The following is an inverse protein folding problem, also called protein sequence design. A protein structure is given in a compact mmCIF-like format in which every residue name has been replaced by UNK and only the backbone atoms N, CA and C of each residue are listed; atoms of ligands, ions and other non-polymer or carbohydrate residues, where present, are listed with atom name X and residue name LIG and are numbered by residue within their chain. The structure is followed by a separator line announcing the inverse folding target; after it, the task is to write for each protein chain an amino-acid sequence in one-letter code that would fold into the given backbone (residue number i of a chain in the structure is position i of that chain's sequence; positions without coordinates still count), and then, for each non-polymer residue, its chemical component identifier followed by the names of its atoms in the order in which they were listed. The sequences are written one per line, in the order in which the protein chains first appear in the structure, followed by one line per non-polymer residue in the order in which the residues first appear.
data_IF_790992662786
#
_entry.id   IF_790992662786
#
_cell.length_a   1.000
_cell.length_b   1.000
_cell.length_c   1.000
_cell.angle_alpha   90.00
_cell.angle_beta   90.00
_cell.angle_gamma   90.00
#
_symmetry.space_group_name_H-M   'P 1'
#
loop_
_entity.id
_entity.type
_entity.pdbx_description
1 polymer ?
#
# COMPACT_ATOMS: atom_id res chain seq x y z
N UNK A 1 -33.08 -4.64 0.50
CA UNK A 1 -31.95 -4.18 -0.60
C UNK A 1 -31.73 -4.29 -1.74
N UNK A 2 -31.68 -3.92 -3.00
CA UNK A 2 -30.92 -4.73 -4.24
C UNK A 2 -29.88 -4.12 -4.72
N UNK A 3 -29.24 -4.88 -4.89
CA UNK A 3 -27.53 -4.40 -5.62
C UNK A 3 -27.46 -3.78 -6.92
N UNK A 4 -27.11 -2.61 -6.86
CA UNK A 4 -27.03 -1.78 -8.62
C UNK A 4 -26.12 -3.18 -9.45
N UNK A 5 -26.79 -3.12 -10.79
CA UNK A 5 -26.12 -3.59 -11.96
C UNK A 5 -26.61 -4.82 -11.87
N UNK A 6 -26.63 -6.18 -11.21
CA UNK A 6 -26.76 -7.25 -11.08
C UNK A 6 -28.48 -7.59 -10.27
N UNK A 7 -28.89 -6.47 -9.77
CA UNK A 7 -30.09 -6.79 -9.28
C UNK A 7 -30.10 -8.16 -8.31
N UNK A 8 -29.33 -8.38 -7.34
CA UNK A 8 -29.17 -9.24 -6.95
C UNK A 8 -29.62 -8.70 -5.72
N UNK A 9 -29.99 -9.70 -4.56
CA UNK A 9 -31.04 -9.20 -3.13
C UNK A 9 -29.36 -9.39 -1.99
N UNK A 10 -28.57 -8.07 -1.68
CA UNK A 10 -28.44 -7.59 -0.93
C UNK A 10 -28.88 -8.22 0.60
N UNK A 11 -29.69 -7.79 0.82
CA UNK A 11 -30.58 -7.99 2.28
C UNK A 11 -32.12 -7.62 2.11
N UNK A 12 -32.65 -8.97 2.89
CA UNK A 12 -34.55 -9.17 2.70
C UNK A 12 -34.48 -8.62 4.69
N UNK A 13 -35.72 -7.93 4.24
CA UNK A 13 -36.05 -7.50 5.76
C UNK A 13 -37.74 -7.63 5.99
N UNK A 14 -38.24 -8.14 6.96
CA UNK A 14 -39.36 -8.57 7.21
C UNK A 14 -40.41 -7.69 7.84
N UNK A 15 -41.74 -7.52 8.32
CA UNK A 15 -42.13 -6.63 8.48
C UNK A 15 -42.02 -6.40 10.38
N UNK A 16 -41.24 -7.69 10.63
CA UNK A 16 -40.72 -7.51 12.10
C UNK A 16 -39.85 -6.97 12.18
N UNK A 17 -38.91 -6.90 10.92
CA UNK A 17 -37.44 -6.17 11.46
C UNK A 17 -37.95 -4.64 11.11
N UNK A 18 -38.59 -3.96 10.97
CA UNK A 18 -38.82 -2.67 10.37
C UNK A 18 -40.29 -2.27 10.38
N UNK A 19 -40.31 -1.12 10.62
CA UNK A 19 -41.88 -0.39 10.76
C UNK A 19 -41.94 0.18 9.34
N UNK A 20 -43.05 -0.14 8.84
CA UNK A 20 -43.67 -0.10 7.83
C UNK A 20 -43.82 1.21 7.44
N UNK A 21 -43.57 2.78 6.54
CA UNK A 21 -43.51 4.04 6.38
C UNK A 21 -43.83 4.17 5.12
N UNK A 22 -44.70 5.09 4.99
CA UNK A 22 -45.13 6.03 3.32
C UNK A 22 -45.77 4.62 2.62
N UNK A 23 -46.22 5.36 1.12
CA UNK A 23 -46.84 4.36 0.45
C UNK A 23 -46.04 3.45 -0.09
N UNK A 24 -46.76 1.69 0.09
CA UNK A 24 -45.79 0.31 -0.73
C UNK A 24 -46.95 -0.09 -1.47
N UNK A 25 -46.59 -1.06 -2.22
CA UNK A 25 -46.40 -1.67 -3.45
C UNK A 25 -46.61 -2.98 -3.27
N UNK A 26 -47.83 -3.67 -3.55
CA UNK A 26 -47.63 -5.33 -2.52
C UNK A 26 -47.11 -6.00 -4.53
N UNK A 27 -45.79 -6.72 -4.25
CA UNK A 27 -45.70 -7.97 -5.31
C UNK A 27 -46.10 -8.92 -5.13
N UNK A 28 -45.88 -9.70 -5.88
CA UNK A 28 -46.11 -11.09 -5.64
C UNK A 28 -44.73 -11.74 -6.81
N UNK A 29 -44.29 -13.33 -5.93
CA UNK A 29 -43.72 -13.72 -6.78
C UNK A 29 -43.21 -14.25 -8.07
N UNK A 30 -42.49 -14.33 -9.01
CA UNK A 30 -42.57 -14.17 -10.24
C UNK A 30 -42.55 -13.05 -10.90
N UNK A 31 -43.15 -11.93 -10.54
CA UNK A 31 -42.80 -10.74 -10.73
C UNK A 31 -41.85 -10.11 -11.30
N UNK A 32 -41.81 -9.41 -12.17
CA UNK A 32 -40.62 -8.10 -12.61
C UNK A 32 -40.51 -6.85 -11.32
N UNK A 33 -39.56 -6.77 -10.75
CA UNK A 33 -39.29 -5.28 -9.96
C UNK A 33 -38.46 -4.51 -10.58
N UNK A 34 -39.34 -3.16 -11.60
CA UNK A 34 -37.70 -2.60 -11.69
C UNK A 34 -38.23 -1.14 -10.99
N UNK A 35 -36.65 -0.64 -10.45
CA UNK A 35 -36.39 0.42 -9.99
C UNK A 35 -36.29 1.90 -11.12
N UNK A 36 -37.90 2.75 -10.56
CA UNK A 36 -38.03 3.90 -11.49
C UNK A 36 -37.19 5.31 -11.17
N UNK A 37 -36.62 4.83 -9.99
CA UNK A 37 -35.29 5.48 -9.49
C UNK A 37 -33.80 5.63 -9.62
N UNK A 38 -33.62 6.40 -9.89
CA UNK A 38 -32.03 6.07 -10.81
C UNK A 38 -31.73 5.09 -11.89
N UNK A 39 -32.63 5.04 -13.01
CA UNK A 39 -32.84 3.75 -13.61
C UNK A 39 -31.27 3.51 -13.91
N UNK A 40 -30.29 4.34 -13.98
CA UNK A 40 -28.52 4.11 -14.59
C UNK A 40 -28.41 3.16 -13.35
N UNK A 41 -28.92 3.03 -12.10
CA UNK A 41 -28.18 1.55 -11.01
C UNK A 41 -29.13 0.00 -11.32
N UNK A 42 -29.99 -0.02 -12.62
CA UNK A 42 -30.50 -1.54 -13.33
C UNK A 42 -30.72 -1.76 -12.29
N UNK A 43 -31.61 -1.53 -10.94
CA UNK A 43 -31.80 -2.14 -10.10
C UNK A 43 -33.33 -3.35 -10.36
N UNK A 44 -33.03 -4.05 -11.50
CA UNK A 44 -34.59 -5.17 -11.48
C UNK A 44 -33.84 -6.45 -11.35
N UNK A 45 -35.04 -7.25 -11.00
CA UNK A 45 -35.27 -8.67 -10.52
C UNK A 45 -36.01 -9.31 -10.88
N UNK A 46 -36.28 -10.48 -10.47
CA UNK A 46 -37.79 -11.11 -10.89
C UNK A 46 -37.83 -11.61 -9.19
N UNK A 47 -39.04 -10.91 -8.35
CA UNK A 47 -38.99 -11.46 -7.06
C UNK A 47 -39.04 -12.58 -6.73
N UNK A 48 -38.33 -13.09 -5.74
CA UNK A 48 -38.34 -14.34 -5.47
C UNK A 48 -39.32 -14.74 -4.51
N UNK A 49 -39.99 -13.76 -3.79
CA UNK A 49 -41.27 -14.38 -2.77
C UNK A 49 -42.30 -13.09 -3.11
N UNK A 50 -43.04 -13.14 -2.33
CA UNK A 50 -44.12 -11.99 -2.02
C UNK A 50 -43.82 -11.32 -1.21
N UNK A 51 -44.36 -9.92 -1.23
CA UNK A 51 -43.75 -9.19 -0.45
C UNK A 51 -44.59 -7.06 -0.80
N UNK A 52 -43.49 -6.66 -0.50
CA UNK A 52 -44.31 -5.12 -0.57
C UNK A 52 -42.25 -4.05 -0.93
N UNK A 53 -42.87 -3.67 -1.90
CA UNK A 53 -41.65 -2.57 -2.29
C UNK A 53 -42.20 -1.12 -1.85
N UNK A 54 -40.84 -0.25 -2.08
CA UNK A 54 -41.64 1.21 -2.36
C UNK A 54 -42.27 1.89 -3.57
N UNK A 55 -43.23 2.94 -3.41
CA UNK A 55 -43.78 3.52 -4.52
C UNK A 55 -42.51 3.62 -5.81
N UNK A 56 -41.46 3.45 -5.13
CA UNK A 56 -40.26 4.00 -6.77
C UNK A 56 -40.01 2.28 -7.50
N UNK A 57 -40.72 1.49 -6.88
CA UNK A 57 -40.05 -0.17 -7.41
C UNK A 57 -41.59 -0.43 -8.48
N UNK A 58 -41.83 -0.67 -9.64
CA UNK A 58 -42.68 -1.11 -10.31
C UNK A 58 -42.68 -2.48 -10.64
N UNK A 59 -43.44 -3.56 -9.71
CA UNK A 59 -44.23 -4.42 -10.07
C UNK A 59 -45.02 -4.87 -11.39
N UNK A 60 -44.62 -5.72 -12.41
CA UNK A 60 -45.19 -6.03 -13.53
C UNK A 60 -45.02 -7.64 -13.44
N UNK A 61 -46.50 -8.16 -14.55
CA UNK A 61 -46.52 -9.80 -14.58
C UNK A 61 -45.88 -9.38 -16.11
N UNK A 62 -45.31 -10.68 -16.67
CA UNK A 62 -45.56 -10.92 -18.33
C UNK A 62 -46.62 -11.69 -18.21
N UNK A 63 -47.12 -11.01 -19.76
CA UNK A 63 -48.33 -12.23 -19.84
C UNK A 63 -48.02 -13.18 -21.01
N UNK A 64 -49.04 -14.05 -21.58
CA UNK A 64 -48.41 -15.02 -22.76
C UNK A 64 -47.57 -15.89 -22.31
N UNK A 65 -47.47 -16.21 -21.13
CA UNK A 65 -46.02 -17.17 -21.06
C UNK A 65 -44.97 -16.66 -21.09
N UNK A 66 -44.79 -15.17 -21.31
CA UNK A 66 -43.25 -14.81 -21.66
C UNK A 66 -42.64 -15.12 -20.50
N UNK A 67 -40.98 -15.08 -20.80
CA UNK A 67 -39.80 -15.20 -19.44
C UNK A 67 -40.07 -14.15 -18.74
N UNK A 68 -39.87 -14.13 -17.62
CA UNK A 68 -39.71 -12.99 -16.80
C UNK A 68 -38.39 -12.44 -16.19
N UNK A 69 -37.29 -13.29 -16.45
CA UNK A 69 -36.03 -13.32 -16.66
C UNK A 69 -35.17 -12.94 -17.86
N UNK A 70 -36.42 -13.28 -18.80
CA UNK A 70 -35.88 -12.92 -20.14
C UNK A 70 -36.07 -11.23 -20.35
N UNK A 71 -37.29 -10.72 -19.89
CA UNK A 71 -37.48 -9.24 -19.59
C UNK A 71 -36.77 -8.54 -18.88
N UNK A 72 -36.04 -9.09 -17.63
CA UNK A 72 -34.78 -8.74 -16.72
C UNK A 72 -33.73 -8.48 -17.42
N UNK A 73 -33.11 -9.59 -18.39
CA UNK A 73 -31.85 -9.11 -19.13
C UNK A 73 -32.38 -8.30 -20.57
N UNK A 74 -33.58 -8.15 -21.04
CA UNK A 74 -33.80 -7.05 -22.15
C UNK A 74 -33.77 -5.45 -21.22
N UNK A 75 -34.56 -5.45 -19.95
CA UNK A 75 -34.89 -4.26 -19.01
C UNK A 75 -32.97 -3.81 -18.46
N UNK A 76 -32.27 -4.55 -18.55
CA UNK A 76 -31.06 -4.52 -18.65
C UNK A 76 -29.86 -4.01 -19.55
N UNK A 77 -30.06 -4.96 -20.75
CA UNK A 77 -29.65 -4.12 -21.92
C UNK A 77 -28.96 -2.78 -22.31
N UNK A 78 -27.78 -2.82 -22.85
CA UNK A 78 -27.40 -0.99 -22.97
C UNK A 78 -28.42 -0.85 -23.97
N UNK A 79 -29.01 -1.02 -24.68
CA UNK A 79 -29.92 -0.21 -25.52
C UNK A 79 -30.77 0.18 -24.55
N UNK A 80 -31.54 -0.81 -23.86
CA UNK A 80 -32.82 0.06 -23.18
C UNK A 80 -32.26 1.18 -22.20
N UNK A 81 -31.46 0.49 -21.43
CA UNK A 81 -30.32 1.62 -20.66
C UNK A 81 -30.32 2.96 -21.43
N UNK A 82 -29.69 2.91 -22.44
CA UNK A 82 -29.68 4.40 -23.09
C UNK A 82 -30.59 5.24 -23.46
N UNK A 83 -31.95 4.41 -23.63
CA UNK A 83 -33.21 4.88 -23.97
C UNK A 83 -33.75 5.55 -22.55
N UNK A 84 -33.94 4.68 -21.71
CA UNK A 84 -34.01 5.41 -20.28
C UNK A 84 -33.49 5.92 -19.75
N UNK A 85 -32.25 5.97 -19.82
CA UNK A 85 -31.40 7.09 -19.53
C UNK A 85 -31.29 8.74 -20.15
N UNK A 86 -32.24 8.73 -21.31
CA UNK A 86 -32.09 10.11 -22.63
C UNK A 86 -33.49 10.28 -21.83
N UNK A 87 -34.24 9.88 -21.83
CA UNK A 87 -35.95 10.73 -21.39
C UNK A 87 -36.06 11.01 -19.16
N UNK A 88 -35.35 10.28 -18.64
CA UNK A 88 -34.75 10.73 -17.15
C UNK A 88 -35.07 12.40 -17.17
N UNK A 89 -35.67 12.43 -15.58
CA UNK A 89 -36.18 13.94 -15.27
C UNK A 89 -35.27 13.55 -13.54
N UNK A 90 -35.10 15.03 -12.98
CA UNK A 90 -34.42 15.28 -12.25
C UNK A 90 -33.36 15.51 -12.06
N UNK A 91 -32.76 16.39 -11.43
CA UNK A 91 -31.33 16.56 -11.09
C UNK A 91 -30.60 15.80 -9.97
N UNK A 92 -31.39 15.28 -8.93
CA UNK A 92 -30.23 14.88 -7.84
C UNK A 92 -30.86 13.54 -8.16
N UNK A 93 -31.88 12.92 -8.28
CA UNK A 93 -32.80 11.52 -8.61
C UNK A 93 -33.36 11.47 -9.17
N UNK A 94 -32.99 11.25 -10.49
CA UNK A 94 -33.31 11.26 -11.84
C UNK A 94 -34.56 9.84 -11.42
N UNK A 95 -35.50 10.36 -12.11
CA UNK A 95 -36.34 9.15 -12.34
C UNK A 95 -37.06 8.57 -14.35
N UNK A 96 -37.62 7.76 -13.88
CA UNK A 96 -38.26 7.81 -15.66
C UNK A 96 -39.53 7.45 -15.08
N UNK A 97 -40.53 8.05 -15.99
CA UNK A 97 -41.83 7.90 -16.07
C UNK A 97 -42.20 6.52 -16.77
N UNK A 98 -43.18 6.27 -16.01
CA UNK A 98 -44.27 4.78 -16.39
C UNK A 98 -44.53 4.75 -17.74
N UNK A 99 -44.75 5.99 -18.51
CA UNK A 99 -45.26 5.80 -19.86
C UNK A 99 -44.04 5.58 -20.75
N UNK A 100 -43.23 6.15 -19.99
CA UNK A 100 -41.79 5.70 -20.96
C UNK A 100 -41.31 3.56 -21.05
N UNK A 101 -41.75 3.67 -19.59
CA UNK A 101 -42.00 2.10 -19.37
C UNK A 101 -42.55 1.33 -20.18
N UNK A 102 -43.72 1.95 -20.22
CA UNK A 102 -44.85 0.72 -20.62
C UNK A 102 -44.83 0.61 -22.38
N UNK A 103 -44.24 1.75 -22.99
CA UNK A 103 -43.94 2.41 -24.71
C UNK A 103 -42.54 1.65 -24.61
N UNK A 104 -41.27 0.83 -24.45
CA UNK A 104 -40.39 0.96 -24.82
C UNK A 104 -41.15 -0.60 -25.53
N UNK A 105 -39.71 -0.55 -26.55
CA UNK A 105 -40.25 -1.48 -27.37
C UNK A 105 -38.87 -2.64 -27.35
N UNK A 106 -39.19 -3.96 -27.20
CA UNK A 106 -38.53 -4.92 -26.75
C UNK A 106 -38.64 -5.63 -27.79
N UNK A 107 -37.75 -6.35 -28.19
CA UNK A 107 -37.65 -7.88 -29.24
C UNK A 107 -38.70 -9.13 -28.17
N UNK A 108 -39.54 -9.95 -29.10
CA UNK A 108 -39.90 -10.85 -28.72
C UNK A 108 -39.59 -12.66 -29.47
N UNK A 109 -38.88 -13.17 -28.79
CA UNK A 109 -38.31 -14.10 -29.42
C UNK A 109 -39.67 -15.58 -29.55
N UNK A 110 -39.18 -16.29 -29.85
CA UNK A 110 -40.31 -17.67 -29.53
C UNK A 110 -39.65 -18.02 -27.92
N UNK A 111 -41.20 -18.30 -26.98
CA UNK A 111 -40.78 -18.53 -25.75
C UNK A 111 -39.58 -19.91 -25.50
N UNK A 112 -39.56 -21.02 -26.65
CA UNK A 112 -38.49 -21.78 -26.15
C UNK A 112 -37.01 -21.14 -26.39
N UNK A 113 -36.75 -20.19 -27.53
CA UNK A 113 -35.55 -18.86 -27.39
C UNK A 113 -35.37 -18.13 -26.43
N UNK A 114 -36.15 -17.68 -25.70
CA UNK A 114 -36.27 -17.27 -24.85
C UNK A 114 -35.27 -17.98 -23.72
N UNK A 115 -36.06 -19.13 -23.37
CA UNK A 115 -35.15 -19.85 -22.36
C UNK A 115 -33.95 -20.35 -22.37
N UNK A 116 -33.63 -20.65 -23.93
CA UNK A 116 -32.21 -20.72 -24.34
C UNK A 116 -31.58 -19.61 -23.98
N UNK A 117 -31.85 -18.57 -24.51
CA UNK A 117 -30.82 -17.25 -23.95
C UNK A 117 -30.71 -17.19 -22.45
N UNK A 118 -31.58 -17.06 -21.57
CA UNK A 118 -31.55 -17.37 -20.08
C UNK A 118 -30.64 -17.76 -19.84
N UNK A 119 -31.06 -19.52 -20.21
CA UNK A 119 -30.10 -20.27 -19.58
C UNK A 119 -28.18 -20.38 -20.13
N UNK A 120 -28.67 -19.89 -21.29
CA UNK A 120 -26.99 -19.31 -21.93
C UNK A 120 -26.34 -18.39 -21.14
N UNK A 121 -27.30 -17.20 -21.12
CA UNK A 121 -26.77 -16.01 -20.05
C UNK A 121 -26.36 -16.21 -18.74
N UNK A 122 -27.09 -17.20 -17.64
CA UNK A 122 -26.68 -17.15 -16.73
C UNK A 122 -25.83 -18.57 -16.63
N UNK A 123 -25.09 -19.33 -17.48
CA UNK A 123 -24.20 -20.76 -17.76
C UNK A 123 -23.22 -19.46 -17.97
N UNK A 124 -23.05 -18.28 -18.22
CA UNK A 124 -21.56 -17.02 -18.63
C UNK A 124 -21.03 -16.67 -17.53
N UNK A 125 -22.37 -16.01 -16.72
CA UNK A 125 -22.48 -15.30 -15.57
C UNK A 125 -21.28 -15.66 -14.50
N UNK A 126 -21.47 -16.83 -14.03
CA UNK A 126 -19.95 -17.40 -13.41
C UNK A 126 -18.67 -17.75 -13.81
N UNK A 127 -18.60 -17.77 -15.13
CA UNK A 127 -17.34 -17.24 -16.10
C UNK A 127 -16.68 -15.83 -15.40
N UNK A 128 -17.63 -14.94 -15.87
CA UNK A 128 -17.20 -13.21 -15.51
C UNK A 128 -16.75 -13.20 -14.08
N UNK A 129 -17.55 -13.84 -13.33
CA UNK A 129 -16.99 -13.66 -11.76
C UNK A 129 -15.58 -14.20 -11.43
N UNK A 130 -15.33 -15.29 -12.31
CA UNK A 130 -14.02 -15.82 -11.95
C UNK A 130 -12.95 -14.94 -12.65
N UNK A 131 -12.87 -14.59 -13.72
CA UNK A 131 -12.58 -13.45 -14.55
C UNK A 131 -12.14 -12.12 -13.90
N UNK A 132 -13.33 -11.59 -13.63
CA UNK A 132 -12.91 -10.72 -12.51
C UNK A 132 -11.92 -10.85 -10.94
N UNK A 133 -12.53 -11.85 -10.87
CA UNK A 133 -11.41 -12.60 -9.40
C UNK A 133 -10.30 -12.35 -10.30
N UNK A 134 -9.61 -13.44 -11.06
CA UNK A 134 -8.50 -13.87 -11.42
C UNK A 134 -8.10 -12.17 -12.41
N UNK A 135 -8.70 -11.80 -12.41
CA UNK A 135 -8.00 -9.94 -12.87
C UNK A 135 -7.70 -9.54 -12.24
N UNK A 136 -7.83 -8.74 -10.72
CA UNK A 136 -8.50 -8.31 -9.72
C UNK A 136 -7.01 -8.64 -9.13
N UNK A 137 -6.65 -10.23 -8.72
CA UNK A 137 -5.35 -10.58 -8.33
C UNK A 137 -4.26 -10.86 -9.36
N UNK A 138 -4.42 -10.40 -10.13
CA UNK A 138 -3.50 -10.12 -11.01
C UNK A 138 -2.99 -8.29 -10.94
N UNK A 139 -4.20 -7.66 -10.65
CA UNK A 139 -3.78 -5.94 -10.97
C UNK A 139 -2.92 -5.93 -9.43
N UNK A 140 -3.29 -6.53 -8.16
CA UNK A 140 -3.15 -6.59 -7.11
C UNK A 140 -1.59 -7.39 -7.09
N UNK A 141 -1.23 -8.07 -7.68
CA UNK A 141 0.19 -8.84 -7.64
C UNK A 141 0.77 -7.81 -8.74
N UNK A 142 0.34 -7.22 -9.78
CA UNK A 142 1.46 -6.15 -10.59
C UNK A 142 1.35 -4.86 -9.92
N UNK A 143 0.59 -4.50 -9.54
CA UNK A 143 0.86 -3.33 -8.15
C UNK A 143 2.30 -3.30 -6.93
N UNK A 144 2.00 -4.73 -6.31
CA UNK A 144 3.35 -5.26 -5.34
C UNK A 144 4.41 -5.83 -5.71
N UNK A 145 3.94 -6.18 -6.87
CA UNK A 145 5.90 -6.83 -7.65
C UNK A 145 6.95 -5.87 -7.31
N UNK A 146 7.50 -4.85 -7.58
CA UNK A 146 8.37 -4.11 -7.59
C UNK A 146 8.79 -3.47 -6.21
N UNK A 147 8.09 -3.45 -5.73
CA UNK A 147 8.53 -3.12 -3.89
C UNK A 147 8.86 -4.80 -3.29
N UNK A 148 7.58 -5.66 -3.23
CA UNK A 148 7.82 -7.25 -3.10
C UNK A 148 9.12 -7.87 -3.96
N UNK A 149 9.72 -7.56 -4.92
CA UNK A 149 11.09 -8.28 -5.69
C UNK A 149 11.98 -7.34 -4.97
N UNK A 150 11.93 -6.37 -4.78
CA UNK A 150 13.21 -5.51 -4.13
C UNK A 150 13.51 -6.09 -2.67
N UNK A 151 12.33 -6.26 -2.18
CA UNK A 151 12.66 -6.69 -0.76
C UNK A 151 13.04 -7.82 -0.98
N UNK A 152 12.59 -8.74 -1.52
CA UNK A 152 13.26 -10.06 -1.61
C UNK A 152 14.42 -10.40 -2.32
N UNK A 153 14.81 -9.20 -3.30
CA UNK A 153 16.50 -9.05 -3.46
C UNK A 153 17.11 -9.21 -2.38
N UNK A 154 17.28 -7.31 -1.84
CA UNK A 154 17.80 -7.12 -0.40
C UNK A 154 17.84 -8.35 0.84
N UNK A 155 16.51 -8.86 0.95
CA UNK A 155 16.58 -10.39 1.62
C UNK A 155 17.74 -11.53 1.66
N UNK A 156 17.73 -11.70 0.27
CA UNK A 156 18.90 -12.47 -0.30
C UNK A 156 20.53 -11.96 -0.09
N UNK A 157 20.58 -10.79 0.17
CA UNK A 157 21.71 -10.47 0.04
C UNK A 157 21.73 -10.19 1.49
N UNK A 158 21.15 -10.08 2.20
CA UNK A 158 21.76 -9.81 3.83
C UNK A 158 21.55 -11.60 4.41
N UNK A 159 21.45 -12.45 3.85
CA UNK A 159 21.33 -14.41 3.95
C UNK A 159 22.75 -14.47 3.26
N UNK A 160 23.45 -13.50 2.42
CA UNK A 160 24.70 -13.98 1.68
C UNK A 160 24.15 -15.31 0.48
N UNK A 161 22.81 -14.98 0.10
CA UNK A 161 22.38 -15.64 -0.68
C UNK A 161 22.05 -15.62 -1.92
N UNK A 162 22.47 -13.75 -2.56
CA UNK A 162 22.03 -13.36 -3.86
C UNK A 162 23.29 -13.19 -4.82
N UNK A 163 24.98 -13.74 -4.12
CA UNK A 163 26.06 -13.80 -4.69
C UNK A 163 26.60 -15.08 -4.37
N UNK A 164 27.89 -15.71 -5.23
CA UNK A 164 28.32 -17.00 -4.70
C UNK A 164 29.25 -16.27 -3.76
N UNK A 165 29.47 -17.55 -2.79
CA UNK A 165 30.50 -17.11 -2.02
C UNK A 165 32.06 -17.31 -2.71
N UNK A 166 32.97 -16.57 -2.44
CA UNK A 166 34.60 -17.40 -2.98
C UNK A 166 35.65 -17.17 -1.46
N UNK A 167 35.85 -18.48 -1.15
CA UNK A 167 37.25 -18.65 -0.07
C UNK A 167 38.07 -17.44 -0.34
N UNK A 168 38.45 -17.67 -1.38
CA UNK A 168 39.65 -16.31 -1.38
C UNK A 168 39.52 -15.30 -1.55
N UNK A 169 38.32 -14.46 -1.01
CA UNK A 169 37.68 -13.02 -0.58
C UNK A 169 37.91 -13.10 1.38
N UNK A 170 38.49 -14.36 1.89
CA UNK A 170 38.79 -14.58 3.65
C UNK A 170 37.42 -14.76 4.04
N UNK A 171 37.06 -14.13 5.10
CA UNK A 171 36.13 -14.73 6.26
C UNK A 171 35.86 -13.69 7.12
N UNK A 172 34.85 -13.58 7.42
CA UNK A 172 33.65 -12.27 8.62
C UNK A 172 34.80 -12.27 9.84
N UNK A 173 35.27 -13.41 10.13
CA UNK A 173 36.21 -13.51 11.19
C UNK A 173 37.59 -12.87 11.18
N UNK A 174 38.25 -13.15 9.79
CA UNK A 174 39.19 -12.14 10.00
C UNK A 174 39.30 -11.04 9.57
N UNK A 175 38.16 -10.58 8.40
CA UNK A 175 37.64 -8.84 8.67
C UNK A 175 37.19 -8.20 9.82
N UNK A 176 36.78 -9.18 11.23
CA UNK A 176 36.29 -8.74 12.49
C UNK A 176 37.50 -8.19 13.06
N UNK A 177 38.62 -9.21 13.48
CA UNK A 177 40.05 -8.76 13.94
C UNK A 177 40.95 -7.94 13.25
N UNK A 178 40.67 -7.54 11.97
CA UNK A 178 41.20 -6.12 11.54
C UNK A 178 40.58 -4.60 11.95
N UNK A 179 38.90 -5.07 12.11
CA UNK A 179 38.32 -4.13 12.50
C UNK A 179 38.65 -3.66 14.00
N UNK A 180 39.09 -4.75 14.78
CA UNK A 180 39.33 -4.71 16.40
C UNK A 180 40.17 -4.21 16.61
N UNK A 181 41.75 -4.39 15.69
CA UNK A 181 43.14 -3.93 16.08
C UNK A 181 42.98 -2.19 15.49
N UNK A 182 42.45 -1.94 14.76
CA UNK A 182 42.53 -0.57 13.86
C UNK A 182 41.43 0.32 15.00
N UNK A 183 40.45 -0.28 15.67
CA UNK A 183 39.13 0.21 16.91
C UNK A 183 40.04 0.27 17.93
N UNK A 184 41.17 -0.36 18.53
CA UNK A 184 41.95 -0.77 19.50
C UNK A 184 42.81 0.64 19.51
N UNK A 185 43.56 0.99 17.97
CA UNK A 185 44.84 1.79 17.49
C UNK A 185 43.86 3.02 17.67
N UNK A 186 42.96 3.28 17.51
CA UNK A 186 41.88 5.08 17.26
C UNK A 186 41.71 5.33 19.26
N UNK A 187 41.35 4.19 19.40
CA UNK A 187 41.05 4.26 21.29
C UNK A 187 42.45 4.66 21.96
N UNK A 188 43.83 4.08 21.72
CA UNK A 188 44.71 4.64 22.15
C UNK A 188 45.13 6.18 21.88
N UNK A 189 45.28 6.57 20.60
CA UNK A 189 45.31 7.60 20.04
C UNK A 189 44.29 8.84 20.20
N UNK A 190 43.15 8.39 21.06
CA UNK A 190 41.87 9.29 21.03
C UNK A 190 41.55 9.83 20.69
N UNK A 191 41.05 9.17 19.26
CA UNK A 191 40.10 9.58 18.57
C UNK A 191 38.79 9.07 18.41
N UNK A 192 38.64 8.00 18.98
CA UNK A 192 37.05 7.16 19.60
C UNK A 192 36.99 6.84 20.70
N UNK A 193 36.42 7.02 21.60
CA UNK A 193 35.82 6.74 23.03
C UNK A 193 36.40 5.34 23.03
N UNK A 194 36.09 5.05 24.26
CA UNK A 194 36.45 3.30 24.85
C UNK A 194 34.92 3.13 25.33
N UNK A 195 34.62 2.25 24.60
CA UNK A 195 32.57 1.81 24.60
C UNK A 195 33.37 0.35 26.03
N UNK A 196 31.85 0.28 26.81
CA UNK A 196 31.85 -0.60 27.75
C UNK A 196 31.72 -2.17 26.37
N UNK A 197 32.49 -3.39 27.14
CA UNK A 197 32.28 -4.47 26.42
C UNK A 197 30.47 -4.67 25.66
N UNK A 198 30.34 -4.94 24.60
CA UNK A 198 28.95 -5.38 24.62
C UNK A 198 28.98 -7.22 25.21
N UNK A 199 27.78 -7.51 25.45
CA UNK A 199 27.80 -9.03 25.73
C UNK A 199 27.80 -10.13 24.45
N UNK A 200 28.66 -10.99 24.74
CA UNK A 200 28.62 -12.10 23.63
C UNK A 200 26.94 -12.65 23.16
N UNK A 201 26.78 -12.66 21.66
CA UNK A 201 25.73 -12.23 21.14
C UNK A 201 24.95 -14.37 21.39
N UNK A 202 23.83 -14.57 22.10
CA UNK A 202 23.03 -15.51 21.67
C UNK A 202 22.66 -16.53 20.51
N UNK A 203 22.51 -17.49 20.39
CA UNK A 203 22.05 -18.26 19.64
C UNK A 203 20.47 -17.64 19.30
N UNK A 204 19.66 -17.59 19.95
CA UNK A 204 18.41 -16.81 20.04
C UNK A 204 18.17 -15.47 19.51
N UNK A 205 19.23 -14.42 19.48
CA UNK A 205 19.35 -13.50 19.18
C UNK A 205 19.75 -13.31 17.76
N UNK A 206 19.99 -14.69 17.27
CA UNK A 206 20.32 -14.63 15.70
C UNK A 206 18.88 -14.96 14.95
N UNK A 207 18.85 -13.62 13.88
CA UNK A 207 17.54 -13.84 13.12
C UNK A 207 17.46 -14.57 12.18
N UNK A 208 18.56 -14.74 11.61
CA UNK A 208 18.43 -16.11 10.55
C UNK A 208 20.15 -16.47 10.23
N UNK A 209 20.11 -17.97 9.73
CA UNK A 209 21.30 -18.45 9.46
C UNK A 209 21.83 -17.90 7.91
N UNK A 210 23.48 -17.26 7.96
CA UNK A 210 24.17 -16.73 7.21
C UNK A 210 25.27 -18.06 6.66
N UNK A 211 25.72 -17.50 5.40
CA UNK A 211 27.24 -18.30 5.41
C UNK A 211 28.49 -18.49 6.11
N UNK A 212 28.65 -19.91 6.31
CA UNK A 212 30.12 -20.30 6.89
C UNK A 212 30.89 -19.56 6.99
N UNK A 213 31.29 -18.70 5.89
CA UNK A 213 32.58 -17.77 5.99
C UNK A 213 31.95 -16.30 6.45
N UNK A 214 30.72 -15.86 6.91
CA UNK A 214 30.03 -14.63 7.58
C UNK A 214 29.86 -14.95 9.18
N UNK A 215 30.19 -13.79 9.64
CA UNK A 215 30.18 -13.68 11.34
C UNK A 215 28.94 -12.43 11.82
N UNK A 216 28.14 -13.18 12.48
CA UNK A 216 27.49 -12.18 13.03
C UNK A 216 27.88 -11.27 14.15
N UNK A 217 28.05 -9.92 13.91
CA UNK A 217 28.64 -8.71 15.04
C UNK A 217 27.45 -7.53 15.63
N UNK A 218 28.10 -7.22 16.66
CA UNK A 218 26.94 -6.00 16.94
C UNK A 218 27.23 -4.65 16.09
N UNK A 219 26.71 -4.00 15.75
CA UNK A 219 27.03 -2.77 15.04
C UNK A 219 28.03 -1.78 15.65
N UNK A 220 27.67 -1.79 16.82
CA UNK A 220 28.83 -1.38 17.69
C UNK A 220 30.59 -1.63 17.69
N UNK A 221 30.61 -2.82 17.45
CA UNK A 221 31.72 -3.47 17.16
C UNK A 221 33.16 -3.03 15.72
N UNK A 222 32.08 -2.80 14.99
CA UNK A 222 32.50 -2.52 13.41
C UNK A 222 32.46 -0.99 13.11
N UNK A 223 31.31 -0.30 13.64
CA UNK A 223 30.76 1.06 13.37
C UNK A 223 30.85 2.00 14.88
N UNK A 224 31.82 3.36 14.51
CA UNK A 224 32.09 4.47 15.53
C UNK A 224 30.06 5.14 15.12
N UNK A 225 29.52 4.73 16.11
CA UNK A 225 28.09 4.98 16.51
C UNK A 225 27.86 6.88 17.00
N UNK A 226 27.53 7.71 16.47
CA UNK A 226 27.63 9.04 17.68
C UNK A 226 25.91 9.39 17.12
N UNK A 227 25.64 10.66 18.11
CA UNK A 227 24.60 11.31 18.28
C UNK A 227 24.81 12.91 17.88
N UNK A 228 23.92 12.99 17.09
CA UNK A 228 24.15 14.42 16.83
C UNK A 228 23.07 15.26 17.81
N UNK A 229 23.01 16.70 17.99
CA UNK A 229 22.87 17.46 18.84
C UNK A 229 21.26 17.17 19.23
N UNK A 230 20.99 17.34 20.81
CA UNK A 230 19.61 17.00 21.08
C UNK A 230 19.02 18.67 21.45
N UNK A 231 20.02 19.48 21.61
CA UNK A 231 19.93 20.99 21.54
C UNK A 231 19.58 21.64 20.49
N UNK A 232 18.69 22.95 20.81
CA UNK A 232 18.11 23.53 19.48
C UNK A 232 18.96 24.91 19.52
N UNK A 233 20.12 25.19 18.76
CA UNK A 233 20.71 26.57 18.52
C UNK A 233 19.91 27.73 17.94
N UNK A 234 20.13 28.73 18.55
CA UNK A 234 19.51 29.62 17.75
C UNK A 234 19.34 29.74 16.06
N UNK A 235 18.12 29.78 15.24
CA UNK A 235 18.66 29.79 13.98
C UNK A 235 18.73 31.36 13.58
N UNK A 236 19.50 31.35 12.21
CA UNK A 236 20.05 32.11 12.01
C UNK A 236 19.50 32.86 10.34
N UNK A 237 19.60 34.04 9.69
CA UNK A 237 19.45 34.32 8.21
C UNK A 237 20.68 33.32 7.52
N UNK A 238 21.40 33.50 7.60
CA UNK A 238 23.38 33.35 7.02
C UNK A 238 23.73 32.24 7.99
N UNK A 239 24.10 31.50 7.61
CA UNK A 239 24.73 29.83 7.93
C UNK A 239 25.12 28.69 8.13
N UNK A 240 24.92 27.85 8.37
CA UNK A 240 25.67 26.52 8.20
C UNK A 240 24.27 25.50 8.54
N UNK A 241 23.79 24.72 7.64
CA UNK A 241 22.38 24.38 7.80
C UNK A 241 22.59 22.96 9.07
N UNK A 242 21.27 22.88 9.52
CA UNK A 242 21.11 22.08 10.54
C UNK A 242 20.24 20.97 9.90
N UNK A 243 20.97 19.58 9.66
CA UNK A 243 19.89 18.47 9.16
C UNK A 243 19.27 18.00 10.24
N UNK A 244 18.46 17.58 10.00
CA UNK A 244 16.91 16.74 11.22
C UNK A 244 16.62 15.57 10.24
N UNK A 245 16.10 14.92 10.40
CA UNK A 245 15.29 14.03 9.81
C UNK A 245 14.07 14.13 8.76
N UNK A 246 13.43 15.12 8.77
CA UNK A 246 13.05 16.03 8.11
C UNK A 246 13.58 15.94 6.91
N UNK A 247 14.76 16.30 6.70
CA UNK A 247 15.69 16.87 5.87
C UNK A 247 16.33 15.91 5.20
N UNK A 248 16.02 13.76 5.52
CA UNK A 248 16.45 12.98 5.33
C UNK A 248 15.36 12.52 4.04
N UNK A 249 15.66 12.47 2.48
CA UNK A 249 14.51 12.50 1.52
C UNK A 249 14.52 11.48 0.37
N UNK A 250 14.21 10.43 0.25
CA UNK A 250 14.48 9.53 -1.06
C UNK A 250 15.94 9.01 -0.84
N UNK A 251 16.55 8.98 0.20
CA UNK A 251 18.00 8.49 0.37
C UNK A 251 19.11 9.59 0.29
N UNK A 252 18.01 10.78 0.12
CA UNK A 252 19.41 12.09 0.04
C UNK A 252 19.11 12.89 1.05
N UNK A 253 19.88 14.13 0.99
CA UNK A 253 20.01 15.52 1.99
C UNK A 253 19.26 16.19 1.87
N UNK A 254 17.86 16.79 1.92
CA UNK A 254 17.40 17.96 1.25
C UNK A 254 18.08 19.24 2.40
N UNK A 255 18.98 19.71 1.55
CA UNK A 255 19.32 21.33 2.14
C UNK A 255 18.29 22.70 2.13
N UNK A 256 17.65 22.43 1.08
CA UNK A 256 16.44 23.38 0.93
C UNK A 256 15.53 24.10 2.02
N UNK A 257 15.23 22.77 2.37
CA UNK A 257 14.52 22.95 4.02
C UNK A 257 14.49 23.33 5.32
N UNK A 258 16.32 22.85 5.46
CA UNK A 258 17.60 23.38 6.38
C UNK A 258 17.01 24.63 6.87
N UNK A 259 17.19 24.36 8.58
CA UNK A 259 16.94 25.85 9.34
C UNK A 259 18.88 26.00 9.05
N UNK A 260 19.20 26.91 9.86
CA UNK A 260 20.44 27.87 9.39
C UNK A 260 20.76 27.98 11.13
N UNK A 261 22.18 27.91 11.52
CA UNK A 261 22.85 27.81 12.60
C UNK A 261 24.09 28.94 12.36
N UNK A 262 24.44 29.61 13.66
CA UNK A 262 25.69 30.05 13.67
C UNK A 262 26.90 29.18 13.28
N UNK A 263 28.12 29.75 12.27
CA UNK A 263 29.14 28.99 12.60
C UNK A 263 29.55 28.60 13.90
N UNK A 264 29.68 29.17 14.72
CA UNK A 264 30.53 29.04 16.05
C UNK A 264 29.09 27.52 16.59
N UNK A 265 28.11 27.59 16.31
CA UNK A 265 27.33 26.41 16.78
C UNK A 265 27.52 25.33 16.14
N UNK A 266 27.74 25.52 14.66
CA UNK A 266 28.06 24.68 14.24
C UNK A 266 29.56 23.84 14.27
N UNK A 267 30.60 24.51 14.93
CA UNK A 267 31.70 23.77 15.08
C UNK A 267 31.64 23.04 16.90
N UNK A 268 30.56 23.82 17.40
CA UNK A 268 31.14 23.11 18.70
C UNK A 268 30.58 21.80 18.70
N UNK A 269 28.75 21.62 17.60
CA UNK A 269 28.30 20.29 17.48
C UNK A 269 29.31 19.29 16.92
N UNK A 270 30.16 19.49 15.56
CA UNK A 270 30.65 19.29 15.11
C UNK A 270 32.02 18.60 15.19
N UNK A 271 32.51 18.89 16.99
CA UNK A 271 33.19 18.51 17.49
C UNK A 271 33.20 17.18 18.13
N UNK A 272 31.75 16.68 18.67
CA UNK A 272 31.11 15.87 18.76
C UNK A 272 30.76 14.55 17.36
N UNK A 273 29.99 15.25 16.64
CA UNK A 273 29.23 14.51 15.32
C UNK A 273 29.23 15.35 14.28
N UNK A 274 30.67 15.48 13.48
CA UNK A 274 31.14 16.09 12.58
C UNK A 274 31.09 15.18 11.70
N UNK A 275 29.87 15.38 10.14
CA UNK A 275 30.52 14.43 9.34
C UNK A 275 31.04 14.19 8.15
N UNK A 276 31.12 13.52 7.89
CA UNK A 276 32.06 13.14 6.61
C UNK A 276 31.72 12.18 5.36
N UNK A 277 32.09 12.58 4.51
CA UNK A 277 31.68 11.73 3.16
C UNK A 277 31.56 10.51 3.34
N UNK A 278 30.62 9.55 3.02
CA UNK A 278 30.66 8.02 3.00
C UNK A 278 29.93 7.76 4.31
N UNK A 279 29.77 8.45 5.36
CA UNK A 279 29.15 8.09 6.48
C UNK A 279 27.58 7.77 6.11
N UNK A 280 26.93 7.44 7.19
CA UNK A 280 25.46 7.04 7.07
C UNK A 280 24.91 8.00 8.32
N UNK A 281 23.62 8.99 8.40
CA UNK A 281 22.96 9.22 8.82
C UNK A 281 21.32 8.31 8.95
N UNK A 282 20.96 8.31 9.91
CA UNK A 282 20.01 7.49 10.71
C UNK A 282 18.91 8.49 11.43
N UNK A 283 17.87 8.14 10.93
CA UNK A 283 16.37 9.03 11.44
C UNK A 283 16.22 8.32 13.04
N UNK A 284 16.52 8.86 14.36
CA UNK A 284 15.23 8.12 15.31
C UNK A 284 14.70 8.68 15.76
N UNK A 285 14.13 9.89 15.87
CA UNK A 285 12.82 10.39 15.77
C UNK A 285 11.83 10.83 14.66
N UNK A 286 10.48 10.69 14.88
CA UNK A 286 9.71 11.38 13.52
C UNK A 286 9.78 9.21 12.63
N UNK A 287 9.56 9.46 11.45
CA UNK A 287 9.65 8.22 10.74
C UNK A 287 11.20 8.01 11.20
N UNK A 288 11.25 6.44 11.82
CA UNK A 288 12.78 6.13 12.36
C UNK A 288 13.11 5.35 11.24
N UNK A 289 14.36 5.58 10.57
CA UNK A 289 15.03 4.52 9.82
C UNK A 289 15.34 5.52 8.87
N UNK A 290 15.10 5.38 7.48
CA UNK A 290 15.17 6.03 6.33
C UNK A 290 17.01 6.27 6.13
N UNK A 291 18.17 5.40 6.21
CA UNK A 291 19.57 5.48 6.03
C UNK A 291 19.76 6.14 4.44
N UNK A 292 20.69 7.70 5.20
CA UNK A 292 21.15 8.24 4.12
C UNK A 292 22.85 7.91 4.04
N UNK A 293 23.32 7.46 2.86
CA UNK A 293 24.81 7.44 2.61
C UNK A 293 25.52 8.90 2.27
N UNK A 294 25.85 9.50 3.41
CA UNK A 294 26.06 10.79 2.67
C UNK A 294 27.12 11.54 1.58
N UNK A 295 27.11 11.99 0.68
CA UNK A 295 27.60 12.77 -0.17
C UNK A 295 27.88 14.18 0.48
N UNK A 296 29.16 14.26 0.67
CA UNK A 296 29.07 15.82 1.39
C UNK A 296 29.47 16.72 0.47
N UNK A 297 28.58 17.89 0.34
CA UNK A 297 29.11 18.82 -1.36
C UNK A 297 28.89 20.12 0.22
N UNK A 298 28.51 20.15 0.96
CA UNK A 298 28.94 21.37 2.18
C UNK A 298 29.00 20.63 2.95
N UNK A 299 29.75 22.33 4.58
CA UNK A 299 28.99 21.73 5.52
C UNK A 299 28.12 21.69 6.09
N UNK A 300 27.80 21.26 6.90
CA UNK A 300 26.34 20.98 8.10
C UNK A 300 26.76 20.49 9.10
N UNK A 301 25.77 20.38 9.84
CA UNK A 301 25.33 19.77 11.18
C UNK A 301 24.27 18.50 11.80
N UNK A 302 24.49 18.57 12.44
CA UNK A 302 23.22 17.31 12.35
C UNK A 302 22.18 17.29 13.85
N UNK A 303 21.12 17.07 14.01
CA UNK A 303 20.20 17.10 15.26
C UNK A 303 19.32 15.91 15.62
N UNK A 304 19.08 15.13 16.40
CA UNK A 304 18.21 14.45 16.72
C UNK A 304 18.64 12.76 15.45
N UNK A 305 19.41 12.70 15.13
CA UNK A 305 19.87 11.74 14.75
C UNK A 305 20.90 10.72 14.56
N UNK A 306 21.38 9.33 14.63
CA UNK A 306 22.40 8.78 14.46
C UNK A 306 23.27 8.62 13.17
N UNK A 307 24.55 9.06 13.70
CA UNK A 307 25.81 9.33 12.77
C UNK A 307 26.46 7.92 12.80
N UNK A 308 26.40 7.15 11.67
CA UNK A 308 27.54 5.40 11.45
C UNK A 308 28.84 6.25 11.00
N UNK A 309 29.73 5.81 11.73
CA UNK A 309 31.06 6.22 10.74
C UNK A 309 31.51 5.15 10.75
N UNK A 310 32.45 4.94 9.30
CA UNK A 310 33.08 3.44 9.56
C UNK A 310 34.43 3.10 10.46
N UNK A 311 35.08 2.67 10.57
CA UNK A 311 35.97 2.40 12.27
C UNK A 311 37.35 2.56 10.87
N UNK A 312 37.37 2.38 9.89
CA UNK A 312 38.13 2.37 8.51
C UNK A 312 37.10 2.11 7.37
N UNK A 313 37.47 2.88 6.42
CA UNK A 313 37.01 3.07 5.21
C UNK A 313 37.51 2.30 4.23
N UNK A 314 38.63 1.77 4.29
CA UNK A 314 38.86 0.70 3.40
C UNK A 314 38.87 -0.73 3.72
N UNK A 315 38.55 -0.75 4.93
CA UNK A 315 37.78 -2.72 5.85
C UNK A 315 36.45 -2.37 5.64
N UNK A 316 35.54 -1.53 5.43
CA UNK A 316 34.05 -1.37 5.95
C UNK A 316 33.20 -0.81 4.73
N UNK A 317 32.79 -1.54 4.15
CA UNK A 317 31.85 -1.09 2.86
C UNK A 317 30.72 -0.27 3.34
N UNK A 318 30.33 0.76 3.51
CA UNK A 318 29.30 1.48 3.96
C UNK A 318 28.05 1.34 3.37
N UNK A 319 27.94 1.15 1.60
CA UNK A 319 26.90 0.98 0.85
C UNK A 319 26.01 -0.16 1.16
N UNK A 320 26.93 -1.44 1.88
CA UNK A 320 26.23 -2.53 2.06
C UNK A 320 25.36 -1.90 3.76
N UNK A 321 26.25 -1.67 4.42
CA UNK A 321 25.30 -1.26 5.98
C UNK A 321 23.74 -0.69 5.53
N UNK A 322 23.69 0.19 4.39
CA UNK A 322 23.06 0.96 4.65
C UNK A 322 21.66 -0.07 3.83
N UNK A 323 21.92 -1.14 2.86
CA UNK A 323 20.93 -2.13 2.51
C UNK A 323 20.79 -2.49 3.55
N UNK A 324 21.24 -3.10 4.55
CA UNK A 324 20.98 -3.91 5.79
C UNK A 324 20.17 -3.02 6.79
N UNK A 325 20.23 -1.36 6.71
CA UNK A 325 19.38 -0.94 7.98
C UNK A 325 17.80 -0.58 6.95
N UNK A 326 18.12 -0.88 5.96
CA UNK A 326 16.84 -0.88 5.00
C UNK A 326 15.73 -1.94 5.52
N UNK A 327 16.30 -2.96 5.96
CA UNK A 327 15.58 -4.27 6.23
C UNK A 327 15.74 -4.76 7.50
N UNK A 328 16.20 -4.13 8.35
CA UNK A 328 16.39 -4.79 9.48
C UNK A 328 15.25 -3.89 10.90
#
# INVERSE_FOLDING_TARGET
DIEKETGRIIRKCTTSDRTISGDKVIFFKGQVLYSKLRPYLKKVLVAPDNGICSSEMVPFSAYGGVDSQYIVYVLTCPHVDYIINSVTYGVKMPRVGTETMTNLLIPLPPLAEQKRIVAKIEGLLPYLDRYEKAWNRLEDFGSRFPVDMQKSILQMAIQGKLVEQRPEEGTGEELYRQIQAEKKRLIQEGKIKKEKPLPEIAEDEVPFEIPEGWKWVCLLDVIDVRDGTHDTPKYVVDGVPLVTSKNLVNGKIDFNTAKLISHEDSIAINIRSGVDDGDILFAMIGTIGNPVLVKKEREFSIKNMALFKPIDRELFYMPYVVFFLQHA
#
